data_IF_611469628353
#
_entry.id   IF_611469628353
#
_cell.length_a   1.000
_cell.length_b   1.000
_cell.length_c   1.000
_cell.angle_alpha   90.00
_cell.angle_beta   90.00
_cell.angle_gamma   90.00
#
_symmetry.space_group_name_H-M   'P 1'
#
loop_
_entity.id
_entity.type
_entity.pdbx_description
1 polymer ?
#
# COMPACT_ATOMS: atom_id res chain seq x y z
N UNK A 1 -2.21 -10.98 -17.16
CA UNK A 1 -1.71 -11.18 -16.41
C UNK A 1 -1.33 -9.85 -15.57
N UNK A 2 -1.07 -9.77 -14.46
CA UNK A 2 0.09 -8.02 -13.90
C UNK A 2 0.96 -8.58 -14.40
N UNK A 3 1.60 -7.55 -14.63
CA UNK A 3 3.27 -7.39 -14.85
C UNK A 3 3.84 -6.05 -13.79
N UNK A 4 4.91 -6.80 -14.13
CA UNK A 4 5.65 -5.76 -12.79
C UNK A 4 6.32 -4.57 -13.47
N UNK A 5 5.99 -3.59 -13.13
CA UNK A 5 6.35 -2.06 -13.16
C UNK A 5 6.80 -0.97 -12.24
N UNK A 6 7.55 -0.13 -12.64
CA UNK A 6 7.97 0.79 -11.63
C UNK A 6 7.50 2.40 -12.54
N UNK A 7 7.89 3.20 -11.17
CA UNK A 7 7.35 4.64 -11.95
C UNK A 7 8.74 5.27 -11.73
N UNK A 8 9.35 5.20 -12.94
CA UNK A 8 10.75 6.22 -13.56
C UNK A 8 10.90 7.43 -12.77
N UNK A 9 10.15 8.34 -12.45
CA UNK A 9 10.33 9.63 -12.05
C UNK A 9 9.48 10.54 -11.76
N UNK A 10 9.41 11.75 -10.71
CA UNK A 10 8.14 12.01 -10.35
C UNK A 10 7.96 12.01 -8.62
N UNK A 11 7.38 12.71 -8.50
CA UNK A 11 7.03 12.71 -7.12
C UNK A 11 6.83 10.60 -6.37
N UNK A 12 6.55 10.22 -7.28
CA UNK A 12 6.44 8.66 -7.04
C UNK A 12 7.28 7.84 -7.67
N UNK A 13 8.87 8.15 -8.08
CA UNK A 13 9.74 7.56 -8.62
C UNK A 13 9.99 6.32 -6.87
N UNK A 14 10.40 5.39 -7.76
CA UNK A 14 10.67 4.13 -7.26
C UNK A 14 9.64 3.12 -6.94
N UNK A 15 8.14 3.98 -6.98
CA UNK A 15 6.78 3.39 -6.44
C UNK A 15 6.90 2.24 -7.54
N UNK A 16 6.16 0.93 -7.85
CA UNK A 16 5.93 -0.02 -8.03
C UNK A 16 4.13 -0.40 -7.80
N UNK A 17 3.16 -0.31 -9.07
CA UNK A 17 1.95 -0.16 -9.13
C UNK A 17 1.10 -1.73 -8.60
N UNK A 18 1.07 -2.13 -7.62
CA UNK A 18 0.23 -3.38 -7.39
C UNK A 18 -1.08 -3.59 -7.59
N UNK A 19 -1.69 -4.86 -7.89
CA UNK A 19 -2.39 -6.06 -8.02
C UNK A 19 -3.12 -6.13 -6.36
N UNK A 20 -3.95 -5.66 -5.52
CA UNK A 20 -3.94 -6.28 -4.07
C UNK A 20 -4.43 -7.56 -3.99
N UNK A 21 -5.05 -8.88 -5.21
CA UNK A 21 -5.24 -9.74 -5.06
C UNK A 21 -4.30 -10.92 -5.96
N UNK A 22 -3.32 -10.32 -7.01
CA UNK A 22 -2.48 -11.22 -6.87
C UNK A 22 -1.02 -11.26 -6.13
N UNK A 23 -1.03 -13.04 -6.26
CA UNK A 23 0.36 -13.55 -5.76
C UNK A 23 1.55 -14.21 -6.64
N UNK A 24 0.75 -13.87 -7.83
CA UNK A 24 2.86 -14.20 -8.55
C UNK A 24 4.03 -13.93 -8.47
N UNK A 25 4.00 -12.15 -7.81
CA UNK A 25 5.33 -11.82 -7.24
C UNK A 25 5.69 -11.85 -6.17
N UNK A 26 7.23 -12.19 -5.86
CA UNK A 26 7.58 -12.42 -4.45
C UNK A 26 7.93 -11.13 -3.99
N UNK A 27 7.96 -11.56 -2.63
CA UNK A 27 8.77 -9.83 -1.95
C UNK A 27 9.90 -9.49 -2.31
N UNK A 28 10.89 -10.31 -2.79
CA UNK A 28 12.11 -9.56 -3.77
C UNK A 28 12.38 -9.16 -4.90
N UNK A 29 11.26 -9.68 -5.88
CA UNK A 29 10.74 -8.68 -7.21
C UNK A 29 10.58 -7.46 -6.68
N UNK A 30 9.32 -7.34 -5.96
CA UNK A 30 8.92 -5.73 -5.14
C UNK A 30 10.61 -4.93 -4.92
N UNK A 31 11.48 -5.62 -4.57
CA UNK A 31 12.34 -5.05 -3.64
C UNK A 31 13.19 -4.89 -5.06
N UNK A 32 13.47 -5.55 -6.05
CA UNK A 32 14.66 -5.18 -7.15
C UNK A 32 13.70 -4.06 -7.98
N UNK A 33 12.28 -4.47 -8.20
CA UNK A 33 12.08 -3.26 -8.91
C UNK A 33 12.09 -2.07 -8.23
N UNK A 34 11.78 -2.12 -7.35
CA UNK A 34 11.90 -0.76 -6.63
C UNK A 34 13.18 -0.07 -6.50
N UNK A 35 14.36 -0.80 -6.15
CA UNK A 35 15.45 -0.52 -6.07
C UNK A 35 16.50 -0.01 -7.83
N UNK A 36 15.63 -0.55 -8.87
CA UNK A 36 16.09 -0.34 -10.18
C UNK A 36 16.04 1.13 -10.70
N UNK A 37 15.30 1.84 -10.30
CA UNK A 37 15.20 3.47 -10.24
C UNK A 37 15.61 4.59 -9.14
N UNK A 38 15.84 3.60 -8.26
CA UNK A 38 16.84 4.79 -7.19
C UNK A 38 18.17 4.56 -7.16
N UNK A 39 18.57 5.64 -7.99
CA UNK A 39 19.48 6.26 -8.01
C UNK A 39 19.89 6.57 -6.47
N UNK A 40 21.12 6.02 -6.00
CA UNK A 40 21.74 6.18 -4.74
C UNK A 40 21.25 6.89 -3.94
N UNK A 41 20.36 6.81 -2.80
CA UNK A 41 19.60 8.40 -2.69
C UNK A 41 20.69 9.26 -2.13
N UNK A 42 20.84 10.05 -2.94
CA UNK A 42 21.40 11.55 -2.82
C UNK A 42 21.20 12.32 -1.32
N UNK A 43 21.85 11.52 -0.29
CA UNK A 43 21.57 12.73 0.43
C UNK A 43 22.10 13.93 0.13
N UNK A 44 21.80 14.75 -0.37
CA UNK A 44 21.82 15.78 -0.91
C UNK A 44 22.29 16.76 0.66
N UNK A 45 23.55 16.83 0.74
CA UNK A 45 23.53 17.52 1.69
C UNK A 45 23.74 19.09 1.60
N UNK A 46 22.48 19.81 2.15
CA UNK A 46 22.07 20.99 2.09
C UNK A 46 23.26 22.00 2.79
N UNK A 47 23.70 22.81 2.25
CA UNK A 47 24.58 23.59 2.65
C UNK A 47 23.50 25.03 3.74
N UNK A 48 23.70 24.77 4.56
CA UNK A 48 22.49 25.63 5.27
C UNK A 48 22.80 27.31 5.36
N UNK A 49 22.39 28.54 4.98
CA UNK A 49 22.43 29.68 4.77
C UNK A 49 21.06 30.11 5.97
N UNK A 50 21.74 30.64 6.98
CA UNK A 50 21.03 30.70 8.26
C UNK A 50 21.25 30.57 9.63
N UNK A 51 20.52 31.60 10.16
CA UNK A 51 20.47 31.92 11.93
C UNK A 51 19.82 30.53 12.26
N UNK A 52 20.10 29.42 12.91
CA UNK A 52 19.36 28.54 13.39
C UNK A 52 18.84 28.59 14.61
N UNK A 53 17.58 28.33 15.21
CA UNK A 53 16.94 27.97 16.27
C UNK A 53 17.63 26.98 17.14
N UNK A 54 18.14 26.93 18.28
CA UNK A 54 18.54 25.88 18.75
C UNK A 54 17.43 24.77 18.98
N UNK A 55 17.16 23.72 18.86
CA UNK A 55 16.09 22.76 19.13
C UNK A 55 16.98 21.58 19.53
N UNK A 56 17.83 21.55 20.31
CA UNK A 56 18.57 20.55 21.39
C UNK A 56 17.11 19.78 21.95
N UNK A 57 16.81 18.64 22.88
CA UNK A 57 16.33 18.52 23.44
C UNK A 57 14.31 18.65 23.04
N UNK A 58 14.43 19.02 21.80
CA UNK A 58 12.91 19.46 21.38
C UNK A 58 12.76 17.98 20.48
N UNK A 59 11.41 17.25 20.39
CA UNK A 59 10.79 16.00 19.66
C UNK A 59 9.39 16.67 19.36
N UNK A 60 9.46 16.01 18.19
CA UNK A 60 7.60 15.76 16.79
C UNK A 60 7.30 14.75 17.85
N UNK A 61 6.24 15.32 18.55
CA UNK A 61 5.14 14.26 18.69
C UNK A 61 4.33 13.72 18.27
N UNK A 62 4.46 12.30 18.22
CA UNK A 62 3.68 11.37 17.87
C UNK A 62 2.18 11.53 17.22
N UNK A 63 1.36 12.28 16.43
CA UNK A 63 0.41 12.53 16.00
C UNK A 63 -0.97 11.43 16.36
N UNK A 64 -0.07 10.46 16.93
CA UNK A 64 -0.81 9.02 18.22
C UNK A 64 -1.45 8.96 19.53
N UNK A 65 -0.40 10.64 19.62
CA UNK A 65 -1.00 11.19 21.22
C UNK A 65 -1.99 11.81 21.41
N UNK A 66 -2.83 12.42 19.60
CA UNK A 66 -3.45 13.20 19.62
C UNK A 66 -4.70 12.53 18.70
N UNK A 67 -5.69 11.55 18.92
CA UNK A 67 -6.00 11.16 17.97
C UNK A 67 -7.24 11.90 17.60
N UNK A 68 -7.67 12.11 16.28
CA UNK A 68 -8.53 13.10 15.90
C UNK A 68 -9.71 12.29 14.81
N UNK A 69 -10.34 12.82 14.73
CA UNK A 69 -11.72 11.89 13.68
C UNK A 69 -11.20 12.45 12.26
N UNK A 70 -10.27 13.14 11.90
CA UNK A 70 -9.27 13.49 10.60
C UNK A 70 -8.05 12.49 10.54
N UNK A 71 -7.75 11.60 11.73
CA UNK A 71 -6.96 10.97 11.44
C UNK A 71 -6.96 9.95 10.09
N UNK A 72 -6.35 10.11 9.24
CA UNK A 72 -5.60 9.29 7.74
C UNK A 72 -5.05 7.88 8.42
N UNK A 73 -5.94 6.15 7.92
CA UNK A 73 -5.43 5.88 8.60
C UNK A 73 -5.73 4.25 7.47
N UNK A 74 -4.77 3.72 7.50
CA UNK A 74 -4.51 2.60 6.48
C UNK A 74 -5.04 1.45 7.55
N UNK A 75 -5.71 0.18 7.50
CA UNK A 75 -5.73 -0.77 8.13
C UNK A 75 -5.53 -2.26 7.38
N UNK A 76 -4.94 -2.66 8.10
CA UNK A 76 -4.39 -4.15 7.40
C UNK A 76 -5.23 -5.50 8.32
N UNK A 77 -6.02 -6.49 8.11
CA UNK A 77 -6.50 -7.43 8.91
C UNK A 77 -6.98 -8.16 8.16
N UNK A 78 -6.37 -9.90 8.51
CA UNK A 78 -7.14 -11.00 7.75
C UNK A 78 -7.39 -10.61 5.76
N UNK A 79 -6.45 -10.31 5.84
CA UNK A 79 -6.56 -10.32 4.39
C UNK A 79 -7.24 -9.18 3.58
N UNK A 80 -8.10 -8.41 4.63
CA UNK A 80 -8.73 -7.06 4.09
C UNK A 80 -7.89 -5.56 4.74
N UNK A 81 -8.22 -4.49 3.77
CA UNK A 81 -7.55 -3.35 3.94
C UNK A 81 -9.01 -2.64 4.11
N UNK A 82 -8.83 -1.36 4.54
CA UNK A 82 -9.53 -0.61 5.01
C UNK A 82 -9.01 0.87 5.03
N UNK A 83 -9.25 1.69 4.67
CA UNK A 83 -8.68 3.41 5.18
C UNK A 83 -9.97 4.23 5.74
N UNK A 84 -9.73 4.97 6.30
CA UNK A 84 -10.49 5.85 7.17
C UNK A 84 -11.66 7.02 6.58
N UNK A 85 -12.53 7.05 7.20
CA UNK A 85 -13.71 8.16 6.09
C UNK A 85 -13.07 9.51 5.95
N UNK A 86 -11.53 9.87 6.57
CA UNK A 86 -10.65 11.01 6.38
C UNK A 86 -10.15 10.61 5.22
N UNK A 87 -9.20 9.74 4.91
CA UNK A 87 -8.91 9.66 3.66
C UNK A 87 -9.46 10.31 2.20
N UNK A 88 -11.08 9.33 2.41
CA UNK A 88 -12.33 9.65 1.16
C UNK A 88 -12.52 11.21 1.26
N UNK A 89 -12.32 11.86 2.40
CA UNK A 89 -12.94 13.34 2.16
C UNK A 89 -11.89 14.24 2.17
N UNK A 90 -10.47 13.65 2.05
CA UNK A 90 -9.19 14.38 1.47
C UNK A 90 -9.23 14.64 -0.06
N UNK A 91 -9.70 13.42 -1.05
CA UNK A 91 -9.63 13.39 -2.00
C UNK A 91 -10.81 13.80 -2.84
N UNK A 92 -11.76 14.53 -2.37
CA UNK A 92 -13.35 14.38 -2.84
C UNK A 92 -13.29 14.30 -4.60
N UNK A 93 -14.69 13.44 -4.41
CA UNK A 93 -14.80 12.84 -5.89
C UNK A 93 -13.80 11.99 -6.51
N UNK A 94 -13.57 11.51 -5.61
CA UNK A 94 -12.67 10.33 -6.56
C UNK A 94 -13.01 8.96 -5.64
N UNK A 95 -13.58 7.90 -6.35
CA UNK A 95 -14.21 6.56 -6.37
C UNK A 95 -13.49 5.30 -6.61
N UNK A 96 -12.26 5.86 -7.39
CA UNK A 96 -10.91 4.72 -7.71
C UNK A 96 -10.07 4.84 -7.30
N UNK A 97 -9.09 4.56 -6.53
CA UNK A 97 -7.29 4.35 -6.94
C UNK A 97 -6.58 3.59 -6.66
N UNK A 98 -5.55 3.69 -7.03
CA UNK A 98 -4.24 3.01 -7.29
C UNK A 98 -3.67 2.86 -6.14
N UNK A 99 -3.16 1.57 -5.93
CA UNK A 99 -1.94 1.36 -4.68
C UNK A 99 -0.56 1.38 -5.42
N UNK A 100 0.02 1.82 -4.61
CA UNK A 100 1.54 1.47 -5.05
C UNK A 100 2.66 1.38 -3.73
N UNK A 101 3.47 0.46 -3.68
CA UNK A 101 4.21 0.36 -2.98
C UNK A 101 5.64 0.79 -3.17
N UNK A 102 6.64 1.12 -2.39
CA UNK A 102 7.82 1.43 -2.36
C UNK A 102 8.85 0.61 -1.28
N UNK A 103 9.40 -0.23 -1.26
CA UNK A 103 9.98 -1.57 -0.39
C UNK A 103 11.37 -1.07 0.33
N UNK A 104 11.99 0.35 -0.73
CA UNK A 104 13.32 0.80 -0.14
C UNK A 104 12.99 1.51 0.83
N UNK A 105 11.77 2.34 1.17
CA UNK A 105 11.57 3.54 1.69
C UNK A 105 10.31 2.75 3.12
N UNK A 106 9.99 1.48 2.74
CA UNK A 106 9.13 1.31 3.47
C UNK A 106 7.75 1.91 3.56
N UNK A 107 6.95 2.35 2.19
CA UNK A 107 5.93 2.98 2.53
C UNK A 107 5.22 2.63 1.23
N UNK A 108 3.46 2.68 1.37
CA UNK A 108 2.65 3.08 0.73
C UNK A 108 1.98 3.69 0.35
N UNK A 109 1.76 4.18 -1.54
CA UNK A 109 1.06 5.41 -1.94
C UNK A 109 -0.22 5.22 -2.19
N UNK A 110 -0.78 6.10 -2.42
CA UNK A 110 -2.39 5.90 -3.00
C UNK A 110 -2.78 6.73 -3.79
N UNK A 111 -2.78 6.76 -5.26
CA UNK A 111 -3.10 8.00 -6.19
C UNK A 111 -4.63 7.90 -6.73
N UNK A 112 -5.36 8.96 -7.26
CA UNK A 112 -6.89 8.94 -8.22
C UNK A 112 -5.90 7.76 -9.43
N UNK A 113 -7.10 7.05 -9.79
CA UNK A 113 -7.12 6.59 -10.86
C UNK A 113 -8.69 6.37 -11.96
N UNK A 114 -8.10 6.51 -13.29
CA UNK A 114 -9.56 5.83 -13.68
C UNK A 114 -9.90 4.44 -13.30
N UNK A 115 -11.15 4.23 -13.69
CA UNK A 115 -12.17 2.85 -13.18
C UNK A 115 -11.73 2.07 -14.37
N UNK A 116 -10.98 1.78 -15.31
CA UNK A 116 -10.51 1.47 -16.36
C UNK A 116 -9.50 0.85 -15.87
N UNK A 117 -8.15 1.35 -14.86
CA UNK A 117 -7.17 0.79 -15.09
C UNK A 117 -6.86 -0.65 -14.27
N UNK A 118 -6.27 -1.81 -14.47
CA UNK A 118 -6.57 -2.79 -14.01
C UNK A 118 -6.12 -2.86 -12.38
N UNK A 119 -5.13 -2.10 -11.86
CA UNK A 119 -5.23 -2.44 -10.61
C UNK A 119 -6.17 -0.85 -9.74
N UNK A 120 -6.83 -0.46 -10.76
CA UNK A 120 -8.14 -0.03 -10.12
C UNK A 120 -8.81 -0.36 -8.60
N UNK A 121 -8.81 0.67 -7.56
CA UNK A 121 -9.44 0.08 -6.22
C UNK A 121 -10.71 0.96 -6.02
N UNK A 122 -11.70 0.44 -6.19
CA UNK A 122 -12.93 1.18 -5.81
C UNK A 122 -13.09 1.09 -4.03
N UNK A 123 -12.44 2.15 -3.30
CA UNK A 123 -12.34 2.23 -2.30
C UNK A 123 -13.13 2.94 -1.14
N UNK A 124 -14.37 3.31 -1.97
CA UNK A 124 -15.32 4.17 -1.48
C UNK A 124 -16.09 4.88 -2.19
N UNK A 125 -16.98 5.13 -2.31
CA UNK A 125 -19.37 5.66 -2.85
C UNK A 125 -19.23 7.10 -2.07
N UNK A 126 -19.52 7.60 -2.68
CA UNK A 126 -20.48 8.93 -2.21
C UNK A 126 -21.90 8.43 -2.44
N UNK A 127 -22.94 8.51 -0.97
CA UNK A 127 -24.21 8.32 -0.43
C UNK A 127 -24.52 9.66 0.19
N UNK A 128 -25.56 10.07 -0.54
CA UNK A 128 -26.60 11.13 -0.15
C UNK A 128 -25.24 12.02 0.88
N UNK A 129 -25.07 12.40 0.40
CA UNK A 129 -23.70 13.52 0.63
C UNK A 129 -22.79 13.28 2.13
N UNK A 130 -22.69 11.52 1.76
CA UNK A 130 -21.83 10.81 2.78
C UNK A 130 -20.73 9.89 2.47
N UNK A 131 -19.84 9.92 2.77
CA UNK A 131 -18.54 9.18 2.24
C UNK A 131 -18.83 7.58 2.99
N UNK A 132 -18.92 6.90 2.56
CA UNK A 132 -18.78 5.24 2.51
C UNK A 132 -17.57 4.60 2.16
N UNK A 133 -17.07 4.50 3.42
CA UNK A 133 -15.40 3.19 2.57
C UNK A 133 -16.04 1.89 2.50
N UNK A 134 -15.80 1.00 1.41
CA UNK A 134 -15.23 0.19 1.09
C UNK A 134 -14.78 -0.93 1.89
N UNK A 135 -14.53 -2.44 2.33
CA UNK A 135 -13.58 -2.56 2.79
C UNK A 135 -13.00 -3.41 1.68
N UNK A 136 -12.28 -3.84 1.43
CA UNK A 136 -11.26 -4.35 0.16
C UNK A 136 -10.36 -6.06 0.48
N UNK A 137 -10.88 -6.93 -0.26
CA UNK A 137 -10.12 -8.12 -0.28
C UNK A 137 -8.66 -7.57 -0.54
N UNK A 138 -7.58 -7.91 -0.11
CA UNK A 138 -6.01 -7.34 0.34
C UNK A 138 -4.91 -8.55 0.13
N UNK A 139 -6.08 -9.65 -0.17
CA UNK A 139 -5.13 -11.51 0.45
C UNK A 139 -3.13 -11.44 -0.60
N UNK A 140 -3.09 -10.80 -1.53
CA UNK A 140 -1.94 -10.68 -2.12
C UNK A 140 -1.05 -9.92 -1.59
N UNK A 141 -1.20 -8.38 -1.70
CA UNK A 141 -0.80 -7.42 -0.78
C UNK A 141 -0.35 -8.09 0.19
N UNK A 142 -1.26 -8.13 1.30
CA UNK A 142 -0.99 -8.55 2.59
C UNK A 142 0.10 -9.34 2.92
N UNK A 143 -0.11 -10.56 2.41
CA UNK A 143 1.09 -11.58 2.52
C UNK A 143 2.44 -10.96 1.86
N UNK A 144 2.64 -10.09 0.57
CA UNK A 144 3.75 -9.69 0.71
C UNK A 144 4.13 -8.88 1.64
N UNK A 145 3.90 -7.62 2.09
CA UNK A 145 3.51 -6.90 2.86
C UNK A 145 4.00 -7.51 4.37
N UNK A 146 3.58 -8.65 4.67
CA UNK A 146 3.69 -9.32 5.70
C UNK A 146 4.56 -10.22 6.28
N UNK A 147 5.31 -10.22 4.77
CA UNK A 147 6.54 -11.39 4.57
C UNK A 147 7.54 -10.37 4.40
N UNK A 148 7.39 -8.76 3.90
CA UNK A 148 8.46 -8.21 3.84
C UNK A 148 8.97 -7.20 5.40
N UNK A 149 7.94 -7.05 5.80
CA UNK A 149 7.85 -6.69 7.38
C UNK A 149 8.26 -7.34 8.68
N UNK A 150 8.10 -8.84 8.35
CA UNK A 150 8.15 -10.14 9.23
C UNK A 150 6.94 -9.86 10.23
N UNK A 151 5.60 -9.63 10.07
CA UNK A 151 4.75 -9.16 10.68
C UNK A 151 3.90 -10.38 10.83
N UNK A 152 3.41 -10.77 11.66
CA UNK A 152 2.27 -12.14 11.95
C UNK A 152 0.90 -11.58 11.68
N UNK A 153 0.21 -12.63 11.00
CA UNK A 153 -0.97 -13.04 10.06
C UNK A 153 -2.32 -12.55 10.86
N UNK A 154 -2.17 -13.01 12.35
CA UNK A 154 -3.16 -12.30 13.09
C UNK A 154 -3.59 -11.35 13.69
N UNK A 155 -2.69 -10.47 13.36
CA UNK A 155 -2.57 -8.77 13.74
C UNK A 155 -3.47 -8.07 13.22
N UNK A 156 -4.15 -7.02 13.96
CA UNK A 156 -4.49 -5.51 12.98
C UNK A 156 -3.98 -4.23 13.16
N UNK A 157 -2.83 -4.45 12.00
CA UNK A 157 -2.08 -3.48 11.89
C UNK A 157 -2.89 -2.05 11.42
N UNK A 158 -2.49 -0.94 11.89
CA UNK A 158 -3.03 0.29 11.56
C UNK A 158 -1.59 1.24 11.40
N UNK A 159 -1.92 1.91 10.47
CA UNK A 159 -0.76 2.98 9.70
C UNK A 159 -1.33 4.19 9.63
N UNK A 160 -0.16 4.70 10.10
CA UNK A 160 -1.07 6.11 9.98
C UNK A 160 -0.78 7.32 8.71
N UNK A 161 -1.35 7.70 7.95
CA UNK A 161 -1.13 8.70 6.42
C UNK A 161 -1.10 10.03 6.76
N UNK A 162 0.22 10.66 5.77
CA UNK A 162 0.06 11.78 5.01
C UNK A 162 -0.40 12.22 3.81
N UNK A 163 -1.51 13.00 3.88
CA UNK A 163 -2.26 13.53 2.77
C UNK A 163 -1.20 14.62 2.07
N UNK A 164 -0.95 14.42 0.71
CA UNK A 164 -0.03 15.81 -0.11
C UNK A 164 -0.64 16.14 -1.19
N UNK A 165 -0.34 17.32 -1.49
CA UNK A 165 -1.73 18.46 -2.75
C UNK A 165 -0.54 18.81 -3.60
N UNK A 166 -0.47 19.27 -4.76
CA UNK A 166 0.06 20.37 -5.34
C UNK A 166 -0.65 20.58 -6.49
N UNK A 167 -1.44 21.65 -7.03
CA UNK A 167 -2.65 22.23 -7.77
C UNK A 167 -3.76 20.87 -7.86
N UNK A 168 -3.47 20.19 -9.06
CA UNK A 168 -4.39 18.87 -9.26
C UNK A 168 -4.35 17.91 -8.65
N UNK A 169 -2.80 17.32 -8.36
CA UNK A 169 -2.39 16.28 -8.18
C UNK A 169 -2.26 15.96 -6.25
N UNK A 170 -3.13 14.86 -6.11
CA UNK A 170 -3.60 14.52 -4.39
C UNK A 170 -2.81 13.10 -4.31
N UNK A 171 -1.77 12.60 -3.49
CA UNK A 171 -1.41 12.10 -2.83
C UNK A 171 -1.27 11.53 -1.59
N UNK A 172 -1.90 10.34 -1.45
CA UNK A 172 -1.50 9.69 0.38
C UNK A 172 -0.54 9.03 0.58
N UNK A 173 0.28 9.28 1.67
CA UNK A 173 1.39 8.38 1.86
C UNK A 173 1.11 7.45 3.20
N UNK A 174 1.31 6.07 3.62
CA UNK A 174 0.88 5.35 4.70
C UNK A 174 2.77 4.91 4.88
N UNK A 175 3.64 4.93 6.21
CA UNK A 175 5.09 4.90 6.04
C UNK A 175 4.84 3.16 6.72
N UNK A 176 5.06 1.90 6.76
CA UNK A 176 5.18 0.73 7.25
C UNK A 176 5.83 0.74 8.53
N UNK A 177 7.27 1.38 9.00
CA UNK A 177 7.82 1.19 9.82
C UNK A 177 7.01 0.97 11.46
N UNK A 178 5.90 1.95 11.44
CA UNK A 178 5.67 2.05 12.91
C UNK A 178 4.48 2.01 13.17
N UNK A 179 3.21 0.53 13.13
CA UNK A 179 2.37 0.32 12.54
C UNK A 179 1.96 0.64 14.11
N UNK A 180 0.56 0.41 14.46
CA UNK A 180 -0.26 0.24 15.97
C UNK A 180 -1.00 -1.32 15.64
N UNK A 181 -0.45 -2.03 16.15
CA UNK A 181 -0.72 -3.45 16.26
C UNK A 181 -2.08 -3.32 17.33
N UNK A 182 -3.13 -4.22 16.99
CA UNK A 182 -3.83 -4.42 17.68
C UNK A 182 -4.03 -6.23 17.59
N UNK A 183 -4.61 -6.66 18.89
CA UNK A 183 -4.55 -8.55 18.71
C UNK A 183 -5.54 -8.59 19.75
N UNK A 184 -6.43 -9.49 19.80
CA UNK A 184 -7.76 -10.29 20.59
C UNK A 184 -6.71 -11.52 21.59
N UNK A 185 -6.57 -11.08 22.67
CA UNK A 185 -6.05 -12.67 23.29
C UNK A 185 -7.56 -12.86 23.97
N UNK A 186 -7.66 -14.23 24.10
CA UNK A 186 -8.74 -14.79 24.63
C UNK A 186 -8.04 -15.46 26.15
N UNK A 187 -8.88 -14.87 27.10
CA UNK A 187 -8.21 -15.26 28.65
C UNK A 187 -9.50 -16.05 29.37
N UNK A 188 -8.63 -17.76 29.32
CA UNK A 188 -10.10 -17.78 30.02
C UNK A 188 -9.94 -17.73 31.41
N UNK A 189 -10.89 -17.66 32.12
CA UNK A 189 -10.90 -17.15 33.48
C UNK A 189 -11.59 -18.41 34.21
N UNK A 190 -10.54 -19.19 34.62
CA UNK A 190 -10.83 -20.41 35.37
C UNK A 190 -11.73 -19.86 36.79
N UNK A 191 -13.07 -20.20 36.97
CA UNK A 191 -13.26 -20.40 38.42
C UNK A 191 -12.92 -20.70 39.64
N UNK A 192 -13.32 -20.08 41.12
CA UNK A 192 -11.77 -21.30 42.15
C UNK A 192 -13.22 -22.21 42.20
N UNK A 193 -14.34 -22.04 41.97
CA UNK A 193 -15.10 -23.35 42.72
C UNK A 193 -15.64 -23.83 40.94
N UNK A 194 -16.01 -25.23 41.27
CA UNK A 194 -15.83 -26.13 40.62
C UNK A 194 -17.50 -26.48 39.72
N UNK A 195 -18.03 -25.39 40.02
CA UNK A 195 -19.57 -25.19 39.87
C UNK A 195 -19.89 -23.98 38.48
N UNK A 196 -18.86 -23.68 38.56
CA UNK A 196 -19.07 -22.45 38.28
C UNK A 196 -18.89 -22.11 36.70
N UNK A 197 -19.97 -22.06 35.36
CA UNK A 197 -19.47 -22.06 33.75
C UNK A 197 -17.84 -21.38 33.62
N UNK A 198 -17.10 -21.86 32.88
CA UNK A 198 -16.00 -21.11 32.46
C UNK A 198 -15.99 -20.02 31.58
N UNK A 199 -15.66 -18.64 32.29
CA UNK A 199 -16.04 -16.96 31.52
C UNK A 199 -14.79 -16.65 30.74
N UNK A 200 -14.70 -16.81 29.06
CA UNK A 200 -13.79 -16.82 28.09
C UNK A 200 -13.94 -15.10 28.06
N UNK A 201 -13.07 -14.21 28.51
CA UNK A 201 -13.05 -12.37 28.27
C UNK A 201 -12.16 -12.79 26.79
N UNK A 202 -12.28 -12.03 26.16
CA UNK A 202 -11.66 -11.47 24.88
C UNK A 202 -11.24 -10.42 25.18
N UNK A 203 -10.11 -9.57 25.50
CA UNK A 203 -9.58 -8.84 25.96
C UNK A 203 -8.50 -8.23 24.66
N UNK A 204 -8.61 -7.15 24.18
CA UNK A 204 -7.65 -6.38 23.05
C UNK A 204 -6.02 -5.68 22.94
N UNK A 205 -5.44 -6.09 23.20
CA UNK A 205 -4.53 -5.70 23.37
C UNK A 205 -3.95 -4.96 22.70
N UNK A 206 -3.29 -3.69 22.58
CA UNK A 206 -2.60 -2.59 22.00
C UNK A 206 -1.20 -2.92 22.06
N UNK A 207 -0.22 -3.00 20.83
CA UNK A 207 0.98 -2.48 21.01
C UNK A 207 1.50 -1.63 20.41
N UNK A 208 2.21 -1.06 20.49
CA UNK A 208 3.09 0.72 19.60
C UNK A 208 4.59 -0.01 19.60
N UNK A 209 4.68 0.80 18.52
CA UNK A 209 6.46 0.70 18.16
C UNK A 209 7.37 0.63 19.35
N UNK A 210 7.98 0.00 19.34
CA UNK A 210 9.26 0.16 20.72
C UNK A 210 10.04 1.20 20.45
N UNK A 211 9.98 2.79 19.71
CA UNK A 211 10.32 3.78 19.10
C UNK A 211 9.90 4.53 20.17
N UNK A 212 8.92 4.47 20.36
CA UNK A 212 7.85 5.34 21.29
C UNK A 212 7.74 4.97 22.60
N UNK A 213 8.44 4.23 23.31
CA UNK A 213 8.62 3.46 24.89
C UNK A 213 9.70 4.65 25.56
N UNK A 214 10.48 5.39 24.83
CA UNK A 214 11.58 5.83 24.91
C UNK A 214 11.00 7.76 25.35
N UNK A 215 10.00 8.12 24.49
CA UNK A 215 10.30 9.32 24.30
C UNK A 215 8.69 9.98 23.91
N UNK A 216 8.56 10.97 23.37
CA UNK A 216 7.08 11.15 22.73
C UNK A 216 7.07 11.16 21.38
N UNK A 217 8.60 10.93 20.58
CA UNK A 217 8.50 11.08 19.61
C UNK A 217 9.44 11.33 18.65
N UNK A 218 10.08 11.74 17.52
CA UNK A 218 11.19 12.17 16.71
C UNK A 218 12.34 12.94 17.55
N UNK A 219 13.29 12.85 18.25
CA UNK A 219 13.91 13.85 17.69
C UNK A 219 14.44 14.98 17.08
N UNK A 220 14.31 16.50 17.12
CA UNK A 220 14.28 17.38 16.05
C UNK A 220 16.03 17.60 15.84
N UNK A 221 16.72 17.37 16.64
CA UNK A 221 18.18 17.13 16.20
C UNK A 221 18.74 16.17 14.90
N UNK A 222 17.80 15.23 15.02
CA UNK A 222 17.91 13.76 14.21
C UNK A 222 16.64 14.37 13.17
N UNK A 223 16.02 15.18 13.16
CA UNK A 223 15.35 16.11 11.41
C UNK A 223 16.22 16.86 11.04
N UNK A 224 17.48 17.14 11.85
CA UNK A 224 18.93 18.02 11.23
C UNK A 224 19.18 16.86 9.90
N UNK A 225 19.04 15.66 10.49
CA UNK A 225 19.64 14.70 9.14
C UNK A 225 18.07 14.00 8.48
N UNK A 226 17.20 14.84 8.76
CA UNK A 226 15.92 13.86 8.18
C UNK A 226 14.59 14.78 7.82
N UNK A 227 14.86 16.08 7.17
CA UNK A 227 13.45 17.03 6.16
C UNK A 227 12.04 16.96 6.53
N UNK A 228 12.10 17.60 8.35
CA UNK A 228 10.65 17.56 8.75
C UNK A 228 10.17 19.15 9.37
N UNK A 229 10.77 19.81 9.37
CA UNK A 229 10.56 20.97 10.19
C UNK A 229 9.96 21.57 8.59
N UNK A 230 10.59 21.52 7.15
CA UNK A 230 10.06 21.58 6.04
C UNK A 230 9.41 20.57 5.91
N UNK A 231 8.05 21.62 5.85
CA UNK A 231 7.54 20.07 4.67
C UNK A 231 7.65 19.98 3.18
N UNK A 232 8.81 19.29 3.43
CA UNK A 232 9.29 19.21 1.54
C UNK A 232 8.07 19.44 0.70
N UNK A 233 7.81 20.82 -0.27
CA UNK A 233 7.35 20.95 -1.12
C UNK A 233 8.45 19.96 -2.30
N UNK A 234 7.86 19.21 -2.24
CA UNK A 234 8.98 18.34 -3.49
C UNK A 234 8.59 19.48 -4.87
N UNK A 235 9.97 20.29 -4.86
CA UNK A 235 10.19 20.95 -6.03
C UNK A 235 10.48 20.56 -7.65
N UNK A 236 10.11 19.67 -7.38
CA UNK A 236 10.27 18.90 -9.04
C UNK A 236 9.27 18.93 -9.28
N UNK A 237 9.13 17.86 -10.67
CA UNK A 237 7.61 17.56 -11.56
C UNK A 237 6.93 16.54 -10.94
N UNK A 238 5.60 17.13 -10.10
CA UNK A 238 5.03 16.22 -9.34
C UNK A 238 4.46 14.80 -10.10
N UNK A 239 4.29 14.93 -11.24
CA UNK A 239 3.91 13.94 -12.06
C UNK A 239 3.10 12.66 -11.46
N UNK A 240 2.29 12.87 -10.53
CA UNK A 240 1.60 12.17 -9.70
C UNK A 240 0.90 10.63 -10.96
N UNK A 241 0.63 11.15 -11.74
CA UNK A 241 -0.52 10.12 -12.52
C UNK A 241 0.46 9.46 -13.61
N UNK A 242 1.84 9.48 -13.36
CA UNK A 242 3.07 9.19 -14.43
C UNK A 242 2.71 7.11 -14.51
N UNK A 243 2.90 6.84 -15.93
CA UNK A 243 2.35 5.67 -15.90
C UNK A 243 3.69 4.98 -15.12
N UNK A 244 3.49 4.13 -14.65
CA UNK A 244 4.41 3.03 -14.37
C UNK A 244 5.31 1.74 -15.81
N UNK A 245 6.45 1.88 -15.59
CA UNK A 245 7.41 1.27 -17.36
C UNK A 245 7.51 0.00 -16.59
N UNK A 246 7.13 -0.96 -17.40
CA UNK A 246 7.33 -2.39 -17.53
C UNK A 246 9.11 -2.52 -17.47
N UNK A 247 8.99 -3.37 -16.07
CA UNK A 247 10.75 -4.16 -16.30
C UNK A 247 10.39 -5.96 -17.57
N UNK A 248 11.01 -5.68 -18.28
CA UNK A 248 10.97 -6.68 -19.05
C UNK A 248 12.24 -8.37 -18.55
N UNK A 249 13.10 -7.78 -17.84
CA UNK A 249 13.89 -8.67 -16.79
C UNK A 249 13.11 -9.49 -16.57
N UNK A 250 12.33 -8.84 -15.50
CA UNK A 250 11.06 -9.58 -14.00
C UNK A 250 9.83 -10.04 -14.47
N UNK A 251 9.43 -9.88 -16.13
CA UNK A 251 8.03 -10.65 -16.31
C UNK A 251 8.58 -11.81 -16.89
N UNK A 252 8.17 -13.12 -16.56
CA UNK A 252 8.48 -14.77 -16.60
C UNK A 252 7.96 -14.05 -18.05
N UNK A 253 6.97 -13.82 -18.88
CA UNK A 253 6.34 -13.89 -19.93
C UNK A 253 6.68 -12.23 -20.80
N UNK A 254 7.06 -11.88 -21.54
CA UNK A 254 7.74 -10.58 -22.54
C UNK A 254 5.79 -10.13 -23.18
N UNK A 255 5.63 -9.21 -23.45
CA UNK A 255 4.27 -9.04 -24.29
C UNK A 255 4.25 -9.57 -25.37
N UNK A 256 5.56 -9.50 -26.07
CA UNK A 256 5.42 -10.06 -27.58
C UNK A 256 5.34 -12.36 -27.16
N UNK A 257 6.10 -12.48 -26.08
CA UNK A 257 5.84 -13.83 -26.22
C UNK A 257 4.61 -14.27 -25.76
N UNK A 258 3.67 -13.31 -24.98
CA UNK A 258 2.34 -13.22 -25.13
C UNK A 258 1.50 -13.16 -26.55
N UNK A 259 1.54 -11.98 -26.72
CA UNK A 259 0.95 -12.23 -28.02
C UNK A 259 1.10 -12.99 -29.36
N UNK A 260 2.50 -13.66 -29.33
CA UNK A 260 2.93 -14.87 -30.18
C UNK A 260 1.98 -16.51 -29.44
N UNK A 261 1.76 -16.70 -28.16
CA UNK A 261 1.16 -17.59 -27.96
C UNK A 261 -0.27 -17.65 -27.83
N UNK A 262 -1.04 -16.26 -27.90
CA UNK A 262 -2.71 -16.45 -28.14
C UNK A 262 -2.73 -16.47 -29.40
N UNK A 263 -1.62 -15.54 -30.57
CA UNK A 263 -2.25 -15.79 -32.03
C UNK A 263 -1.96 -17.24 -32.56
N UNK A 264 -1.08 -18.40 -31.53
CA UNK A 264 -1.06 -19.55 -31.60
C UNK A 264 -2.29 -20.21 -31.18
N UNK A 265 -2.59 -19.91 -30.23
CA UNK A 265 -3.59 -20.24 -30.09
C UNK A 265 -4.98 -20.41 -30.56
N UNK A 266 -5.01 -18.89 -30.82
CA UNK A 266 -6.22 -18.44 -32.68
C UNK A 266 -6.35 -19.59 -33.43
N UNK A 267 -5.05 -19.50 -33.71
CA UNK A 267 -4.65 -20.70 -34.89
C UNK A 267 -5.44 -21.99 -34.69
N UNK A 268 -4.80 -22.51 -33.56
CA UNK A 268 -5.78 -23.91 -33.16
C UNK A 268 -6.73 -24.31 -32.96
N UNK A 269 -7.98 -22.80 -32.26
CA UNK A 269 -9.27 -23.14 -32.34
C UNK A 269 -9.71 -22.84 -33.59
N UNK A 270 -9.16 -21.98 -34.46
CA UNK A 270 -9.83 -21.68 -35.57
C UNK A 270 -9.40 -23.43 -36.49
N UNK A 271 -8.50 -24.30 -36.27
CA UNK A 271 -8.19 -25.27 -36.77
C UNK A 271 -9.33 -26.49 -36.26
N UNK A 272 -9.60 -26.51 -35.24
CA UNK A 272 -10.77 -27.21 -34.50
C UNK A 272 -12.05 -26.73 -34.57
N UNK A 273 -12.46 -25.55 -34.99
CA UNK A 273 -13.75 -25.47 -35.92
C UNK A 273 -14.25 -26.16 -37.71
N UNK A 274 -12.78 -26.18 -37.84
CA UNK A 274 -13.17 -27.39 -39.28
C UNK A 274 -13.18 -28.54 -39.17
N UNK A 275 -13.25 -28.94 -37.70
CA UNK A 275 -13.13 -30.38 -37.58
C UNK A 275 -14.54 -30.83 -37.17
N UNK A 276 -15.66 -30.00 -37.53
CA UNK A 276 -17.29 -30.51 -36.75
C UNK A 276 -18.16 -30.76 -37.74
N UNK A 277 -18.00 -30.31 -39.10
CA UNK A 277 -18.52 -30.50 -40.12
C UNK A 277 -18.28 -31.59 -41.02
N UNK A 278 -18.49 -32.79 -40.69
CA UNK A 278 -18.34 -34.13 -41.64
C UNK A 278 -18.47 -35.31 -40.57
N UNK A 279 -19.67 -35.60 -39.81
CA UNK A 279 -19.72 -36.84 -39.88
C UNK A 279 -21.64 -37.03 -39.05
N UNK A 280 -22.53 -36.62 -40.09
CA UNK A 280 -23.79 -37.50 -39.65
C UNK A 280 -24.31 -37.27 -40.83
N UNK A 281 -24.44 -38.09 -42.01
CA UNK A 281 -25.35 -38.60 -43.17
C UNK A 281 -24.81 -39.79 -43.59
N UNK A 282 -24.97 -41.40 -42.93
CA UNK A 282 -25.65 -42.57 -43.95
C UNK A 282 -25.49 -43.57 -42.81
N UNK A 283 -26.82 -43.20 -42.50
CA UNK A 283 -27.19 -44.90 -42.26
C UNK A 283 -28.17 -45.45 -43.19
N UNK A 284 -28.46 -46.48 -43.73
CA UNK A 284 -29.00 -46.93 -44.65
C UNK A 284 -30.15 -48.10 -43.77
#
# INVERSE_FOLDING_TARGET
MPVLSVVEDGALKGYVPIDRNWEGFSPEDYQKACESVQTAIEKEEYVQSGLKLNLNGYQRVSSHFFPSSDDLSLTISGGKMRFSTACLKKFEDVEYVELLINTVNNCIAIRPCESDNPNAIHWGRLKEDKWIVNSMSCRGLAKVIFSLMSWEDDGKYRFKGEFRSNGSDKLLLFELDEPVVSKTVEQVIVPEKDDEEQIVVQETVRVYPPSWGAGFGTPIVSITRGHLLSQQHYSGDWDVLRPAKVIEEMNALSSETLAELMKEAETTMEGWDLGYDRADDADE
#
